data_IF_168554905576
#
_entry.id   IF_168554905576
#
_cell.length_a   1.000
_cell.length_b   1.000
_cell.length_c   1.000
_cell.angle_alpha   90.00
_cell.angle_beta   90.00
_cell.angle_gamma   90.00
#
_symmetry.space_group_name_H-M   'P 1'
#
loop_
_entity.id
_entity.type
_entity.pdbx_description
1 polymer ?
#
# COMPACT_ATOMS: atom_id res chain seq x y z
N UNK A 1 -17.51 9.58 4.73
CA UNK A 1 -17.20 8.70 5.95
C UNK A 1 -16.11 7.51 5.20
N UNK A 2 -15.79 6.47 5.77
CA UNK A 2 -15.09 5.64 5.69
C UNK A 2 -14.89 4.37 6.37
N UNK A 3 -15.26 3.01 6.56
CA UNK A 3 -15.34 2.12 7.00
C UNK A 3 -16.82 2.34 7.33
N UNK A 4 -17.81 2.94 7.03
CA UNK A 4 -19.29 2.87 7.81
C UNK A 4 -19.06 4.42 8.96
N UNK A 5 -18.14 5.17 9.06
CA UNK A 5 -17.49 5.79 10.00
C UNK A 5 -17.25 7.27 9.50
N UNK A 6 -17.45 7.56 10.51
CA UNK A 6 -17.24 9.82 10.19
C UNK A 6 -15.51 9.26 9.80
N UNK A 7 -14.71 9.89 9.33
CA UNK A 7 -12.99 10.04 8.93
C UNK A 7 -12.47 10.75 9.93
N UNK A 8 -11.34 10.06 10.37
CA UNK A 8 -10.60 10.07 11.65
C UNK A 8 -10.44 12.47 11.91
N UNK A 9 -10.63 13.14 10.28
CA UNK A 9 -10.45 14.41 10.86
C UNK A 9 -11.91 14.86 10.70
N UNK A 10 -12.58 14.73 10.75
CA UNK A 10 -14.47 14.69 11.60
C UNK A 10 -14.52 14.48 12.79
N UNK A 11 -13.59 13.29 13.40
CA UNK A 11 -13.95 13.04 14.44
C UNK A 11 -13.07 13.94 15.62
N UNK A 12 -11.63 14.13 14.90
CA UNK A 12 -10.40 14.64 15.99
C UNK A 12 -9.95 15.71 15.47
N UNK A 13 -10.79 16.76 14.57
CA UNK A 13 -9.94 17.44 13.40
C UNK A 13 -8.13 17.47 12.60
N UNK A 14 -8.36 18.21 11.82
CA UNK A 14 -7.09 17.92 10.43
C UNK A 14 -5.92 17.69 11.19
N UNK A 15 -5.03 18.56 12.03
CA UNK A 15 -4.52 18.38 13.09
C UNK A 15 -3.75 17.33 13.39
N UNK A 16 -5.24 16.62 14.04
CA UNK A 16 -4.79 15.45 14.90
C UNK A 16 -4.71 14.46 13.87
N UNK A 17 -5.75 13.98 12.88
CA UNK A 17 -5.20 13.34 11.69
C UNK A 17 -3.92 12.83 11.10
N UNK A 18 -3.44 14.33 10.94
CA UNK A 18 -2.24 14.34 10.24
C UNK A 18 -1.21 13.90 11.35
N UNK A 19 -1.29 13.85 12.56
CA UNK A 19 0.24 13.64 13.48
C UNK A 19 -0.51 11.55 13.78
N UNK A 20 -1.60 11.47 13.83
CA UNK A 20 -1.81 10.51 14.10
C UNK A 20 -1.68 9.61 12.39
N UNK A 21 -1.40 10.07 11.27
CA UNK A 21 -1.35 9.47 10.21
C UNK A 21 0.77 9.21 10.62
N UNK A 22 0.94 10.30 10.79
CA UNK A 22 3.14 10.43 10.87
C UNK A 22 2.99 9.25 12.13
N UNK A 23 2.46 9.51 13.22
CA UNK A 23 2.67 8.07 14.20
C UNK A 23 2.54 6.71 13.94
N UNK A 24 1.10 6.59 12.93
CA UNK A 24 1.44 5.05 12.92
C UNK A 24 2.19 4.80 11.56
N UNK A 25 2.34 5.11 11.04
CA UNK A 25 3.37 5.30 9.97
C UNK A 25 5.00 5.20 10.55
N UNK A 26 5.33 5.87 11.65
CA UNK A 26 6.68 5.78 12.17
C UNK A 26 6.09 4.01 13.29
N UNK A 27 5.12 4.19 13.79
CA UNK A 27 5.18 2.90 14.11
C UNK A 27 4.80 1.52 13.45
N UNK A 28 4.75 1.67 12.61
CA UNK A 28 5.10 0.56 11.68
C UNK A 28 6.44 -0.47 11.44
N UNK A 29 6.95 0.70 11.25
CA UNK A 29 8.84 0.52 11.27
C UNK A 29 9.35 0.00 12.46
N UNK A 30 8.65 0.55 13.49
CA UNK A 30 9.14 0.19 15.42
C UNK A 30 8.38 -1.19 15.51
N UNK A 31 7.46 -1.48 14.96
CA UNK A 31 7.07 -2.42 15.47
C UNK A 31 7.75 -3.74 14.64
N UNK A 32 7.69 -3.76 13.51
CA UNK A 32 8.65 -4.57 12.70
C UNK A 32 10.07 -4.97 13.00
N UNK A 33 10.60 -3.82 13.84
CA UNK A 33 11.78 -4.36 14.37
C UNK A 33 11.96 -4.53 15.29
N UNK A 34 11.04 -4.03 16.92
CA UNK A 34 10.90 -4.65 18.12
C UNK A 34 10.40 -6.02 18.11
N UNK A 35 9.05 -5.88 17.53
CA UNK A 35 8.20 -7.29 17.71
C UNK A 35 8.60 -8.77 16.62
N UNK A 36 9.10 -8.36 15.48
CA UNK A 36 9.78 -9.55 15.17
C UNK A 36 10.85 -10.28 15.49
N UNK A 37 10.31 -12.30 15.79
CA UNK A 37 11.41 -12.57 16.77
C UNK A 37 11.62 -13.98 16.42
N UNK A 38 12.74 -14.35 16.73
CA UNK A 38 13.08 -15.69 15.80
C UNK A 38 13.32 -15.69 14.62
N UNK A 39 13.84 -14.39 14.15
CA UNK A 39 13.99 -14.64 12.31
C UNK A 39 15.84 -13.48 12.33
N UNK A 40 16.27 -13.85 11.63
CA UNK A 40 17.55 -13.42 11.43
C UNK A 40 17.37 -11.96 10.97
N UNK A 41 18.47 -11.60 11.60
CA UNK A 41 18.45 -9.71 11.66
C UNK A 41 18.51 -8.79 10.09
N UNK A 42 19.41 -9.59 9.71
CA UNK A 42 19.26 -9.24 7.71
C UNK A 42 18.09 -9.45 7.79
N UNK A 43 17.26 -10.34 7.55
CA UNK A 43 15.96 -10.48 6.99
C UNK A 43 15.13 -9.62 7.65
N UNK A 44 14.77 -9.29 9.15
CA UNK A 44 13.98 -7.87 9.36
C UNK A 44 14.59 -6.63 8.93
N UNK A 45 15.63 -6.39 8.37
CA UNK A 45 16.94 -5.09 7.86
C UNK A 45 15.76 -5.30 6.24
N UNK A 46 15.68 -6.39 5.95
CA UNK A 46 15.76 -6.22 4.40
C UNK A 46 13.94 -6.21 4.07
N UNK A 47 13.29 -6.39 4.99
CA UNK A 47 11.76 -6.49 5.22
C UNK A 47 11.01 -5.08 5.31
N UNK A 48 12.28 -4.27 6.48
CA UNK A 48 12.24 -3.09 6.90
C UNK A 48 12.36 -2.19 5.20
N UNK A 49 13.16 -2.59 5.06
CA UNK A 49 14.03 -1.96 3.55
C UNK A 49 12.65 -2.06 2.14
N UNK A 50 12.44 -3.48 2.44
CA UNK A 50 10.98 -3.43 1.20
C UNK A 50 9.58 -2.71 1.71
N UNK A 51 9.46 -2.71 2.54
CA UNK A 51 8.32 -1.60 3.33
C UNK A 51 8.48 -0.63 2.84
N UNK A 52 9.80 0.74 3.30
CA UNK A 52 10.64 1.69 3.12
C UNK A 52 10.12 2.46 1.60
N UNK A 53 10.76 0.97 0.92
CA UNK A 53 10.49 1.79 -0.70
C UNK A 53 9.02 1.60 -1.00
N UNK A 54 8.59 0.60 -0.60
CA UNK A 54 7.10 0.54 -1.59
C UNK A 54 6.15 1.55 -0.74
N UNK A 55 6.18 2.09 0.32
CA UNK A 55 5.87 3.51 0.57
C UNK A 55 6.10 4.34 0.41
N UNK A 56 7.93 4.62 0.26
CA UNK A 56 8.42 5.72 -0.33
C UNK A 56 7.91 6.41 -1.43
N UNK A 57 8.98 7.52 -1.71
CA UNK A 57 8.92 8.20 -3.03
C UNK A 57 8.54 7.71 -4.28
N UNK A 58 9.09 6.75 -4.34
CA UNK A 58 9.07 5.47 -5.39
C UNK A 58 7.77 4.72 -5.48
N UNK A 59 7.27 4.57 -4.37
CA UNK A 59 5.88 3.47 -4.47
C UNK A 59 4.72 4.56 -3.73
N UNK A 60 4.07 4.03 -2.79
CA UNK A 60 2.40 4.50 -2.59
C UNK A 60 2.56 5.87 -2.71
N UNK A 61 3.24 6.99 -2.45
CA UNK A 61 3.15 8.58 -2.44
C UNK A 61 3.53 8.58 -4.42
N UNK A 62 4.25 8.22 -4.57
CA UNK A 62 4.14 8.39 -6.27
C UNK A 62 2.96 8.50 -6.75
N UNK A 63 2.13 7.25 -6.86
CA UNK A 63 0.95 6.88 -7.16
C UNK A 63 -0.13 7.73 -6.88
N UNK A 64 -0.12 8.29 -5.39
CA UNK A 64 -1.14 9.02 -4.55
C UNK A 64 -0.57 10.58 -5.02
N UNK A 65 0.45 11.01 -5.93
CA UNK A 65 0.78 12.28 -6.29
C UNK A 65 0.25 12.16 -7.74
N UNK A 66 0.77 11.72 -8.44
CA UNK A 66 0.13 10.95 -9.58
C UNK A 66 -1.07 11.49 -9.93
N UNK A 67 -2.02 10.50 -8.96
CA UNK A 67 -3.42 10.29 -8.65
C UNK A 67 -4.07 11.85 -8.61
N UNK A 68 -3.72 12.45 -7.26
CA UNK A 68 -3.96 14.29 -7.42
C UNK A 68 -3.64 14.54 -8.21
N UNK A 69 -2.56 14.83 -8.79
CA UNK A 69 -2.61 15.84 -10.38
C UNK A 69 -3.40 14.95 -11.53
N UNK A 70 -3.74 13.82 -11.80
CA UNK A 70 -4.81 13.20 -12.81
C UNK A 70 -6.19 13.96 -12.38
N UNK A 71 -6.43 14.29 -11.22
CA UNK A 71 -7.89 14.59 -11.03
C UNK A 71 -8.50 15.59 -11.70
N UNK A 72 -9.94 15.06 -12.32
CA UNK A 72 -10.34 15.83 -13.98
C UNK A 72 -9.55 15.73 -15.02
N UNK A 73 -8.57 15.11 -15.33
CA UNK A 73 -7.59 15.51 -16.24
C UNK A 73 -8.00 13.97 -17.25
N UNK A 74 -8.07 14.05 -18.68
CA UNK A 74 -8.15 12.62 -19.63
C UNK A 74 -6.74 11.85 -19.29
N UNK A 75 -6.84 10.96 -18.77
CA UNK A 75 -5.30 10.11 -18.66
C UNK A 75 -5.35 8.86 -19.75
N UNK A 76 -3.90 8.77 -19.78
CA UNK A 76 -3.81 7.11 -20.78
C UNK A 76 -4.06 6.25 -19.84
N UNK A 77 -4.47 4.59 -20.44
CA UNK A 77 -4.25 3.31 -19.61
C UNK A 77 -2.99 3.84 -19.31
N UNK A 78 -1.75 4.05 -19.95
CA UNK A 78 -0.38 3.85 -19.19
C UNK A 78 -0.05 4.82 -17.93
N UNK A 79 -0.54 5.82 -17.70
CA UNK A 79 -0.88 6.48 -16.50
C UNK A 79 -1.74 5.72 -15.38
N UNK A 80 -2.65 5.42 -15.77
CA UNK A 80 -3.86 4.67 -15.28
C UNK A 80 -3.58 3.36 -14.24
N UNK A 81 -2.53 2.70 -15.19
CA UNK A 81 -1.67 2.02 -15.07
C UNK A 81 -0.80 2.08 -13.75
N UNK A 82 -0.17 2.58 -14.14
CA UNK A 82 1.23 4.00 -13.42
C UNK A 82 0.25 4.00 -12.07
N UNK A 83 -0.86 4.99 -12.15
CA UNK A 83 -1.31 4.92 -10.70
C UNK A 83 -1.96 3.92 -9.82
N UNK A 84 -2.30 2.61 -10.50
CA UNK A 84 -2.49 1.47 -9.58
C UNK A 84 -1.92 0.56 -8.84
N UNK A 85 -0.58 0.54 -9.92
CA UNK A 85 0.61 -0.08 -9.52
C UNK A 85 1.22 0.69 -8.06
N UNK A 86 1.28 1.57 -7.92
CA UNK A 86 2.33 2.75 -7.56
C UNK A 86 1.38 2.76 -5.87
N UNK A 87 0.21 3.24 -6.52
CA UNK A 87 -0.58 3.54 -5.12
C UNK A 87 -0.95 2.40 -4.32
N UNK A 88 -1.47 1.26 -4.60
CA UNK A 88 -2.09 0.06 -4.39
C UNK A 88 -1.27 -1.48 -4.36
N UNK A 89 -0.62 -1.14 -5.72
CA UNK A 89 -0.09 -2.71 -6.13
C UNK A 89 1.67 -3.00 -5.17
N UNK A 90 2.27 -1.84 -5.19
CA UNK A 90 3.49 -1.93 -4.44
C UNK A 90 3.38 -2.04 -2.97
N UNK A 91 1.93 -1.89 -2.09
CA UNK A 91 1.88 -2.06 -0.75
C UNK A 91 1.65 -3.47 -0.73
N UNK A 92 0.97 -4.43 -1.60
CA UNK A 92 0.32 -5.32 -1.53
C UNK A 92 1.65 -6.33 -2.00
N UNK A 93 2.74 -5.92 -2.66
CA UNK A 93 3.94 -6.67 -3.28
C UNK A 93 4.63 -6.74 -2.07
N UNK A 94 5.04 -5.13 -1.25
CA UNK A 94 5.65 -5.68 -0.02
C UNK A 94 4.94 -6.26 1.15
N UNK A 95 3.64 -6.31 1.48
CA UNK A 95 3.06 -7.56 2.41
C UNK A 95 3.07 -9.12 1.75
N UNK A 96 3.25 -9.54 1.08
CA UNK A 96 3.88 -10.67 0.47
C UNK A 96 5.14 -10.93 0.53
N UNK A 97 5.88 -10.10 -0.16
CA UNK A 97 7.69 -10.39 -0.21
C UNK A 97 8.00 -10.15 1.42
N UNK A 98 7.55 -9.47 2.20
CA UNK A 98 8.06 -9.26 4.05
C UNK A 98 8.04 -10.77 4.14
N UNK A 99 6.67 -11.39 4.00
CA UNK A 99 6.49 -12.68 4.47
C UNK A 99 7.38 -13.82 3.92
N UNK A 100 7.45 -13.29 2.32
CA UNK A 100 8.48 -14.21 1.97
C UNK A 100 9.97 -14.39 2.84
N UNK A 101 10.46 -12.71 2.71
CA UNK A 101 11.81 -12.61 3.47
C UNK A 101 12.18 -12.90 4.67
N UNK A 102 10.73 -12.90 6.00
CA UNK A 102 10.79 -13.25 6.82
C UNK A 102 10.61 -14.89 6.84
N UNK A 103 9.81 -15.79 5.91
CA UNK A 103 9.75 -17.10 6.38
C UNK A 103 11.52 -17.60 5.77
N UNK A 104 12.02 -16.91 5.58
CA UNK A 104 13.19 -17.41 4.60
C UNK A 104 13.63 -18.11 3.73
N UNK A 105 12.23 -17.47 2.62
CA UNK A 105 11.85 -17.77 0.94
C UNK A 105 13.79 -17.87 0.40
N UNK A 106 13.69 -18.04 -0.77
CA UNK A 106 14.64 -18.13 -1.99
C UNK A 106 14.28 -16.57 -2.57
N UNK A 107 15.46 -15.95 -2.99
CA UNK A 107 15.41 -15.16 -3.80
C UNK A 107 13.86 -15.23 -4.96
N UNK A 108 14.23 -16.36 -5.63
CA UNK A 108 13.25 -16.89 -7.11
C UNK A 108 11.84 -16.93 -6.24
N UNK A 109 11.22 -17.41 -4.94
CA UNK A 109 10.73 -17.51 -4.55
C UNK A 109 9.93 -15.77 -3.94
N UNK A 110 11.04 -15.40 -3.43
CA UNK A 110 10.59 -13.94 -3.11
C UNK A 110 9.98 -13.05 -4.46
N UNK A 111 10.50 -13.68 -6.03
CA UNK A 111 10.33 -12.49 -6.97
C UNK A 111 9.08 -13.13 -7.34
N UNK A 112 8.61 -14.26 -7.36
CA UNK A 112 7.46 -15.22 -7.66
C UNK A 112 6.09 -14.42 -6.85
N UNK A 113 6.21 -14.33 -5.48
CA UNK A 113 5.25 -13.69 -4.88
C UNK A 113 5.19 -12.32 -5.04
N UNK A 114 6.14 -11.39 -5.35
CA UNK A 114 6.66 -9.94 -6.01
C UNK A 114 5.61 -10.25 -6.94
N UNK A 115 5.69 -10.72 -8.25
CA UNK A 115 4.79 -11.00 -9.53
C UNK A 115 3.28 -11.26 -9.32
N UNK A 116 3.13 -12.25 -8.16
CA UNK A 116 1.70 -12.66 -7.78
C UNK A 116 1.39 -11.16 -7.31
N UNK A 117 1.16 -11.05 -6.17
CA UNK A 117 1.41 -9.67 -5.78
C UNK A 117 0.75 -8.61 -6.39
N UNK A 118 1.54 -7.97 -7.54
CA UNK A 118 1.28 -7.07 -8.51
C UNK A 118 -0.17 -7.24 -9.31
N UNK A 119 -0.18 -8.61 -10.07
CA UNK A 119 -0.90 -9.12 -10.86
C UNK A 119 -2.53 -8.79 -9.86
N UNK A 120 -2.55 -9.27 -8.48
CA UNK A 120 -3.42 -9.33 -7.78
C UNK A 120 -4.03 -7.76 -7.38
N UNK A 121 -3.18 -6.61 -7.53
CA UNK A 121 -3.35 -5.55 -6.47
C UNK A 121 -4.12 -4.72 -7.75
N UNK A 122 -3.33 -4.86 -9.14
CA UNK A 122 -4.05 -4.53 -10.47
C UNK A 122 -5.53 -4.82 -10.82
N UNK A 123 -5.70 -6.46 -10.70
CA UNK A 123 -6.87 -6.95 -10.41
C UNK A 123 -7.96 -6.05 -9.63
N UNK A 124 -7.83 -6.26 -8.59
CA UNK A 124 -8.25 -4.96 -7.02
C UNK A 124 -8.66 -3.86 -7.90
N UNK A 125 -7.64 -3.18 -8.22
CA UNK A 125 -8.14 -1.68 -8.52
C UNK A 125 -8.80 -1.75 -9.76
N UNK A 126 -8.74 -2.65 -10.83
CA UNK A 126 -9.86 -2.91 -12.10
C UNK A 126 -11.09 -3.40 -11.63
N UNK A 127 -11.20 -4.10 -10.31
CA UNK A 127 -12.87 -4.87 -9.88
C UNK A 127 -13.23 -3.75 -8.98
N UNK A 128 -12.29 -2.79 -8.74
CA UNK A 128 -12.84 -1.62 -7.39
C UNK A 128 -13.57 -0.88 -8.50
N UNK A 129 -12.75 0.19 -9.52
CA UNK A 129 -13.55 1.03 -10.28
C UNK A 129 -15.04 0.40 -11.03
N UNK A 130 -14.46 -1.19 -11.29
CA UNK A 130 -15.77 -1.57 -11.81
C UNK A 130 -17.17 -1.62 -10.69
N UNK A 131 -16.86 -1.60 -9.58
CA UNK A 131 -17.41 -2.04 -8.30
C UNK A 131 -18.65 -0.32 -8.21
N UNK A 132 -17.81 0.82 -8.05
CA UNK A 132 -17.73 2.07 -8.01
C UNK A 132 -18.80 2.39 -9.03
N UNK A 133 -18.69 2.00 -10.59
CA UNK A 133 -19.68 2.77 -11.19
C UNK A 133 -20.99 1.45 -11.40
N UNK A 134 -20.74 0.21 -10.99
CA UNK A 134 -22.01 -0.57 -10.83
C UNK A 134 -22.88 -0.82 -9.84
N UNK A 135 -22.44 -0.15 -8.40
CA UNK A 135 -23.12 -0.70 -7.21
C UNK A 135 -23.37 0.59 -6.84
N UNK A 136 -25.08 0.56 -6.67
CA UNK A 136 -25.84 2.08 -5.74
C UNK A 136 -24.96 2.30 -4.23
N UNK A 137 -25.29 3.74 -4.30
CA UNK A 137 -24.15 4.16 -3.02
C UNK A 137 -25.04 3.60 -1.53
N UNK A 138 -26.30 3.01 -1.87
CA UNK A 138 -26.75 1.72 -0.67
C UNK A 138 -25.67 0.72 -0.26
N UNK A 139 -24.90 0.38 -1.50
CA UNK A 139 -24.37 -1.11 -0.93
C UNK A 139 -22.66 -1.38 -1.16
N UNK A 140 -22.28 -0.02 -0.74
CA UNK A 140 -21.04 0.26 -0.26
C UNK A 140 -20.39 0.73 1.23
#
# INVERSE_FOLDING_TARGET
LRRGRPTNHKVFGEDTAVLAGDALLSLAFNHVAEKTKNVEHCRVVRAIAELALAIGSEGLVAGQIVDLDSEGEKISLNELEYIHVHKTSMLLEAAAVCGGILGGGESTEVESLRKYARCIGLLFQVVDDILDVTKSSEQL
#
